data_IF_661334060062
#
_entry.id   IF_661334060062
#
_cell.length_a   1.000
_cell.length_b   1.000
_cell.length_c   1.000
_cell.angle_alpha   90.00
_cell.angle_beta   90.00
_cell.angle_gamma   90.00
#
_symmetry.space_group_name_H-M   'P 1'
#
loop_
_entity.id
_entity.type
_entity.pdbx_description
1 polymer ?
#
# COMPACT_ATOMS: atom_id res chain seq x y z
N UNK A 1 -3.96 59.68 -12.14
CA UNK A 1 -4.08 60.04 -10.99
C UNK A 1 -2.94 59.03 -10.18
N UNK A 2 -1.94 60.02 -9.98
CA UNK A 2 -0.81 58.77 -9.18
C UNK A 2 -1.06 59.03 -7.40
N UNK A 3 -1.04 57.93 -7.28
CA UNK A 3 -1.25 57.27 -5.23
C UNK A 3 0.24 57.98 -4.80
N UNK A 4 0.17 58.87 -3.36
CA UNK A 4 0.83 59.49 -2.99
C UNK A 4 1.19 58.18 -1.95
N UNK A 5 2.48 58.06 -2.11
CA UNK A 5 3.30 57.21 -0.44
C UNK A 5 4.03 57.71 0.53
N UNK A 6 3.32 57.56 1.17
CA UNK A 6 3.33 57.97 2.84
C UNK A 6 2.58 58.37 3.98
N UNK A 7 1.47 57.25 3.88
CA UNK A 7 0.92 56.87 4.86
C UNK A 7 0.77 55.72 5.98
N UNK A 8 1.31 55.90 6.57
CA UNK A 8 1.21 54.17 7.58
C UNK A 8 -1.16 53.54 7.44
N UNK A 9 -0.64 52.53 6.45
CA UNK A 9 -2.33 51.79 6.70
C UNK A 9 -2.67 51.66 7.97
N UNK A 10 -3.82 52.33 7.84
CA UNK A 10 -4.78 51.82 9.13
C UNK A 10 -5.32 51.12 8.98
N UNK A 11 -6.60 50.22 9.21
CA UNK A 11 -7.35 49.56 9.31
C UNK A 11 -8.49 49.92 10.23
N UNK A 12 -9.71 50.11 9.12
CA UNK A 12 -10.71 51.14 10.10
C UNK A 12 -11.45 49.98 9.81
N UNK A 13 -12.47 49.08 10.99
CA UNK A 13 -12.91 48.38 10.88
C UNK A 13 -14.55 49.36 10.70
N UNK A 14 -15.42 49.36 9.86
CA UNK A 14 -16.31 50.18 9.93
C UNK A 14 -17.69 48.99 10.27
N UNK A 15 -17.64 48.11 10.21
CA UNK A 15 -18.78 47.47 10.67
C UNK A 15 -18.30 45.81 10.86
N UNK A 16 -18.35 45.38 11.93
CA UNK A 16 -18.19 43.86 12.72
C UNK A 16 -19.28 43.35 13.13
N UNK A 17 -19.70 42.20 12.30
CA UNK A 17 -20.97 41.58 12.75
C UNK A 17 -20.30 40.02 12.82
N UNK A 18 -20.58 39.96 14.30
CA UNK A 18 -20.44 38.48 15.41
C UNK A 18 -21.16 38.11 15.25
N UNK A 19 -22.62 38.22 14.45
CA UNK A 19 -23.96 37.25 14.47
C UNK A 19 -23.71 36.07 13.33
N UNK A 20 -23.63 35.44 13.10
CA UNK A 20 -23.92 33.89 12.21
C UNK A 20 -24.79 33.93 11.86
N UNK A 21 -25.36 33.65 10.77
CA UNK A 21 -26.62 33.30 10.15
C UNK A 21 -27.15 31.85 10.38
N UNK A 22 -25.96 30.69 10.72
CA UNK A 22 -26.11 29.58 10.81
C UNK A 22 -25.85 29.00 12.30
N UNK A 23 -26.12 28.15 12.53
CA UNK A 23 -25.63 27.61 14.04
C UNK A 23 -24.24 27.01 14.27
N UNK A 24 -23.73 27.51 14.94
CA UNK A 24 -22.03 27.11 14.97
C UNK A 24 -21.81 25.87 15.48
N UNK A 25 -21.70 24.56 14.92
CA UNK A 25 -21.36 23.38 15.24
C UNK A 25 -20.13 22.98 15.33
N UNK A 26 -19.85 22.12 16.50
CA UNK A 26 -18.08 21.48 16.33
C UNK A 26 -17.73 20.63 14.83
N UNK A 27 -19.23 19.62 14.70
CA UNK A 27 -18.74 18.72 13.64
C UNK A 27 -18.64 19.51 12.32
N UNK A 28 -19.60 20.80 11.95
CA UNK A 28 -19.40 21.86 11.01
C UNK A 28 -18.34 22.11 10.49
N UNK A 29 -17.80 22.67 11.96
CA UNK A 29 -16.08 23.05 11.71
C UNK A 29 -14.94 22.13 11.78
N UNK A 30 -14.87 20.99 12.51
CA UNK A 30 -13.99 20.19 12.03
C UNK A 30 -14.00 19.08 10.57
N UNK A 31 -15.41 19.69 10.18
CA UNK A 31 -15.22 19.25 8.62
C UNK A 31 -15.09 20.20 7.62
N UNK A 32 -14.52 21.59 7.46
CA UNK A 32 -13.88 21.93 6.79
C UNK A 32 -12.63 21.33 6.20
N UNK A 33 -12.56 21.92 5.01
CA UNK A 33 -11.37 21.22 4.28
C UNK A 33 -9.97 20.96 4.81
N UNK A 34 -9.90 22.45 5.26
CA UNK A 34 -8.28 22.58 6.31
C UNK A 34 -8.14 21.89 7.20
N UNK A 35 -9.31 21.79 8.00
CA UNK A 35 -9.43 20.43 9.30
C UNK A 35 -9.56 19.25 9.39
N UNK A 36 -10.19 18.63 7.97
CA UNK A 36 -9.95 17.46 7.56
C UNK A 36 -8.73 17.34 6.99
N UNK A 37 -7.78 17.85 6.47
CA UNK A 37 -6.48 18.07 5.75
C UNK A 37 -5.44 16.81 7.05
N UNK A 38 -4.91 15.86 6.69
CA UNK A 38 -3.86 15.30 7.37
C UNK A 38 -2.38 15.63 6.64
N UNK A 39 -1.79 16.40 7.85
CA UNK A 39 -0.54 17.28 7.26
C UNK A 39 0.25 16.96 7.87
N UNK A 40 0.50 15.70 9.08
CA UNK A 40 1.24 14.75 10.11
C UNK A 40 2.14 13.61 8.77
N UNK A 41 3.44 14.25 8.56
CA UNK A 41 4.44 13.38 7.40
C UNK A 41 4.37 12.08 7.56
N UNK A 42 4.37 11.44 9.22
CA UNK A 42 4.76 10.12 9.53
C UNK A 42 3.56 9.50 9.09
N UNK A 43 2.26 9.94 9.29
CA UNK A 43 1.01 9.37 8.87
C UNK A 43 1.17 9.15 7.26
N UNK A 44 1.90 10.47 6.81
CA UNK A 44 1.45 10.54 5.16
C UNK A 44 2.46 9.30 4.33
N UNK A 45 3.33 8.87 4.95
CA UNK A 45 4.41 7.90 4.98
C UNK A 45 4.05 6.62 4.71
N UNK A 46 2.95 6.29 6.11
CA UNK A 46 2.52 4.68 6.49
C UNK A 46 1.53 4.74 5.10
N UNK A 47 0.87 6.11 4.57
CA UNK A 47 -0.55 5.69 3.74
C UNK A 47 -0.05 5.54 2.94
N UNK A 48 1.11 6.47 1.81
CA UNK A 48 1.59 6.11 0.89
C UNK A 48 1.88 4.18 0.91
N UNK A 49 2.27 3.59 2.03
CA UNK A 49 3.12 2.73 1.85
C UNK A 49 1.87 1.37 1.59
N UNK A 50 0.64 1.89 2.63
CA UNK A 50 -0.66 0.97 2.63
C UNK A 50 -1.24 1.17 1.16
N UNK A 51 -0.86 2.69 0.34
CA UNK A 51 -1.68 2.45 -1.27
C UNK A 51 -0.55 1.50 -1.98
N UNK A 52 0.81 1.87 -1.89
CA UNK A 52 1.61 0.76 -2.61
C UNK A 52 1.14 -0.98 -2.24
N UNK A 53 0.66 -1.27 -0.95
CA UNK A 53 0.11 -2.87 -0.62
C UNK A 53 -1.00 -2.74 -1.21
N UNK A 54 -1.59 -1.68 -2.02
CA UNK A 54 -3.13 -2.00 -2.57
C UNK A 54 -4.22 -2.31 -1.65
N UNK A 55 -3.69 -1.06 -0.74
CA UNK A 55 -5.07 -1.35 0.87
C UNK A 55 -6.09 -0.36 0.03
N UNK A 56 -7.38 -1.22 0.67
CA UNK A 56 -8.46 -0.73 -0.15
C UNK A 56 -8.66 0.97 1.06
N UNK A 57 -9.60 1.92 0.18
CA UNK A 57 -9.68 2.80 0.23
C UNK A 57 -10.47 3.10 1.95
N UNK A 58 -11.14 2.45 1.81
CA UNK A 58 -11.83 2.20 3.00
C UNK A 58 -11.47 1.91 4.28
N UNK A 59 -10.79 0.98 4.46
CA UNK A 59 -9.59 0.70 5.47
C UNK A 59 -8.58 1.83 5.86
N UNK A 60 -8.20 2.24 4.79
CA UNK A 60 -7.16 3.16 4.97
C UNK A 60 -8.08 4.17 5.36
N UNK A 61 -9.45 4.98 5.12
CA UNK A 61 -10.08 5.52 6.14
C UNK A 61 -9.90 5.66 7.72
N UNK A 62 -10.53 4.15 7.96
CA UNK A 62 -10.36 3.90 9.00
C UNK A 62 -9.28 3.65 10.21
N UNK A 63 -8.18 3.79 9.58
CA UNK A 63 -6.75 3.92 9.75
C UNK A 63 -6.35 5.36 10.40
N UNK A 64 -7.18 6.22 8.93
CA UNK A 64 -7.23 7.60 9.61
C UNK A 64 -7.88 8.32 10.60
N UNK A 65 -9.19 7.35 10.73
CA UNK A 65 -9.80 8.12 11.76
C UNK A 65 -9.34 7.35 13.18
N UNK A 66 -8.80 6.33 13.13
CA UNK A 66 -7.98 5.95 14.46
C UNK A 66 -6.67 6.03 14.87
N UNK A 67 -5.91 7.01 13.88
CA UNK A 67 -5.00 7.76 14.15
C UNK A 67 -4.66 8.78 14.47
N UNK A 68 -5.87 9.69 13.61
CA UNK A 68 -5.52 11.47 13.60
C UNK A 68 -6.76 11.86 14.21
N UNK A 69 -7.89 11.01 14.29
CA UNK A 69 -9.20 11.66 15.23
C UNK A 69 -9.65 12.51 14.14
N UNK A 70 -9.14 12.64 13.09
CA UNK A 70 -9.83 13.58 11.76
C UNK A 70 -11.00 13.15 11.62
N UNK A 71 -12.07 14.40 11.01
CA UNK A 71 -12.95 13.77 9.94
C UNK A 71 -12.61 13.35 8.74
N UNK A 72 -11.86 12.86 8.57
CA UNK A 72 -11.82 12.65 6.82
C UNK A 72 -12.89 11.73 5.91
N UNK A 73 -12.91 12.28 4.84
CA UNK A 73 -13.61 11.63 3.84
C UNK A 73 -13.18 10.47 2.90
N UNK A 74 -14.06 9.44 2.49
CA UNK A 74 -13.54 8.21 1.48
C UNK A 74 -13.06 9.11 0.45
N UNK A 75 -13.69 10.39 -0.14
CA UNK A 75 -13.37 11.42 -1.24
C UNK A 75 -11.73 11.75 -0.91
N UNK A 76 -11.25 11.89 0.32
CA UNK A 76 -9.90 12.40 0.45
C UNK A 76 -9.01 11.37 0.42
N UNK A 77 -9.33 10.37 0.89
CA UNK A 77 -8.55 8.63 0.61
C UNK A 77 -8.38 8.37 -0.89
N UNK A 78 -9.50 8.77 -1.45
CA UNK A 78 -9.43 8.63 -3.27
C UNK A 78 -7.95 9.85 -3.82
N UNK A 79 -8.18 10.97 -3.22
CA UNK A 79 -7.34 11.71 -3.55
C UNK A 79 -5.87 11.22 -3.67
N UNK A 80 -6.01 11.07 -2.08
CA UNK A 80 -4.45 10.62 -1.56
C UNK A 80 -4.17 9.92 -3.08
N UNK A 81 -5.07 8.54 -2.69
CA UNK A 81 -4.81 7.17 -3.68
C UNK A 81 -4.10 7.89 -5.13
N UNK A 82 -4.95 8.39 -5.54
CA UNK A 82 -4.72 9.18 -6.76
C UNK A 82 -3.89 9.75 -7.17
N UNK A 83 -2.83 10.55 -6.19
CA UNK A 83 -1.51 11.59 -6.08
C UNK A 83 -0.39 10.90 -5.92
N UNK A 84 -0.72 9.72 -5.05
CA UNK A 84 0.61 8.72 -4.89
C UNK A 84 0.50 7.62 -5.25
N UNK A 85 -0.43 6.89 -6.23
CA UNK A 85 -0.53 5.56 -7.15
C UNK A 85 1.29 5.89 -8.23
N UNK A 86 2.12 5.39 -8.22
CA UNK A 86 2.98 5.49 -9.27
C UNK A 86 2.27 5.48 -10.19
N UNK A 87 3.19 5.80 -11.31
CA UNK A 87 2.73 5.22 -13.19
C UNK A 87 3.26 3.79 -13.40
N UNK A 88 2.66 3.20 -13.06
CA UNK A 88 2.97 1.70 -13.20
C UNK A 88 3.07 1.58 -14.81
N UNK A 89 4.12 1.33 -15.48
CA UNK A 89 4.87 1.04 -16.56
C UNK A 89 4.71 -0.76 -16.54
N UNK A 90 3.79 -1.09 -17.22
CA UNK A 90 4.25 -2.99 -16.64
C UNK A 90 5.79 -2.90 -16.96
N UNK A 91 6.20 -3.58 -16.10
CA UNK A 91 7.81 -4.44 -15.96
C UNK A 91 7.91 -5.71 -16.62
N UNK A 92 7.44 -6.40 -17.63
CA UNK A 92 7.75 -7.53 -18.40
C UNK A 92 8.81 -7.97 -17.67
N UNK A 93 8.92 -9.64 -17.49
CA UNK A 93 9.33 -10.20 -16.97
C UNK A 93 10.35 -11.35 -17.81
N UNK A 94 11.95 -11.17 -17.31
CA UNK A 94 12.78 -12.35 -17.90
C UNK A 94 12.16 -14.10 -17.87
N UNK A 95 11.72 -14.90 -18.81
CA UNK A 95 11.56 -15.99 -18.55
C UNK A 95 12.77 -16.81 -19.18
N UNK A 96 13.35 -17.61 -18.10
CA UNK A 96 14.05 -19.27 -18.58
C UNK A 96 13.01 -20.21 -18.80
N UNK A 97 13.73 -21.30 -19.47
CA UNK A 97 12.34 -22.38 -20.22
C UNK A 97 11.75 -23.28 -18.90
N UNK A 98 12.46 -23.37 -18.01
CA UNK A 98 11.60 -23.79 -16.44
C UNK A 98 10.78 -22.92 -15.76
N UNK A 99 10.54 -21.69 -15.43
CA UNK A 99 9.67 -20.89 -14.77
C UNK A 99 10.04 -19.33 -15.22
N UNK A 100 8.19 -19.18 -14.92
CA UNK A 100 7.87 -17.76 -15.16
C UNK A 100 7.58 -16.77 -13.71
N UNK A 101 8.17 -15.59 -13.93
CA UNK A 101 8.10 -14.97 -12.39
C UNK A 101 6.93 -13.92 -13.02
N UNK A 102 6.06 -13.56 -12.44
CA UNK A 102 4.73 -12.44 -12.80
C UNK A 102 4.88 -11.44 -11.55
N UNK A 103 4.42 -10.08 -11.30
CA UNK A 103 3.95 -9.16 -10.49
C UNK A 103 4.85 -8.72 -9.65
N UNK A 104 5.53 -8.19 -9.60
CA UNK A 104 6.80 -7.78 -8.35
C UNK A 104 6.63 -6.67 -7.42
N UNK A 105 6.09 -7.19 -6.54
CA UNK A 105 5.24 -6.17 -5.48
C UNK A 105 6.31 -6.14 -4.05
N UNK A 106 8.03 -5.66 -4.55
CA UNK A 106 9.24 -5.67 -3.59
C UNK A 106 8.71 -4.35 -2.62
N UNK A 107 7.92 -3.62 -3.04
CA UNK A 107 7.43 -2.71 -1.64
C UNK A 107 6.88 -3.16 -0.61
N UNK A 108 5.68 -4.09 -1.04
CA UNK A 108 5.20 -5.05 0.22
C UNK A 108 6.20 -5.55 0.61
N UNK A 109 6.52 -6.25 0.11
CA UNK A 109 7.54 -7.63 0.87
C UNK A 109 8.58 -6.49 2.07
N UNK A 110 9.25 -5.55 1.42
CA UNK A 110 9.97 -4.32 2.46
C UNK A 110 9.35 -4.18 3.54
N UNK A 111 8.17 -3.67 3.29
CA UNK A 111 7.73 -3.14 4.60
C UNK A 111 7.07 -4.10 5.61
N UNK A 112 6.81 -5.35 5.04
CA UNK A 112 6.28 -6.23 6.17
C UNK A 112 6.90 -8.05 5.77
N UNK A 113 7.98 -7.90 5.87
CA UNK A 113 8.48 -9.26 5.48
C UNK A 113 8.79 -9.95 6.64
N UNK A 114 8.23 -10.69 7.83
CA UNK A 114 8.53 -11.00 9.24
C UNK A 114 7.46 -12.28 8.53
N UNK A 115 6.62 -12.55 7.91
CA UNK A 115 6.19 -13.68 7.88
C UNK A 115 5.46 -13.68 6.76
N UNK A 116 5.71 -14.79 6.03
CA UNK A 116 5.30 -15.24 4.48
C UNK A 116 4.94 -16.54 4.49
N UNK A 117 3.96 -16.38 3.88
CA UNK A 117 2.94 -17.75 3.62
C UNK A 117 3.47 -18.38 1.89
N UNK A 118 3.77 -19.42 1.78
CA UNK A 118 3.73 -20.14 0.46
C UNK A 118 2.49 -20.48 -0.15
N UNK A 119 2.03 -20.62 -1.20
CA UNK A 119 0.71 -20.77 -1.30
C UNK A 119 0.64 -21.26 -2.53
N UNK A 120 1.09 -23.11 -2.49
CA UNK A 120 0.96 -23.44 -4.07
C UNK A 120 -0.92 -24.07 -4.83
N UNK A 121 -1.21 -22.89 -5.32
CA UNK A 121 -2.57 -23.54 -5.99
C UNK A 121 -2.76 -24.78 -6.83
N UNK A 122 -3.10 -25.79 -6.42
CA UNK A 122 -3.83 -26.39 -7.33
C UNK A 122 -5.16 -26.60 -7.83
N UNK A 123 -4.83 -25.78 -9.25
CA UNK A 123 -6.27 -25.88 -9.78
C UNK A 123 -6.14 -24.74 -11.59
N UNK A 124 -4.92 -25.36 -12.16
CA UNK A 124 -4.89 -24.48 -13.43
C UNK A 124 -4.90 -25.72 -14.72
N UNK A 125 -6.41 -26.29 -14.40
CA UNK A 125 -6.40 -27.73 -15.41
C UNK A 125 -6.37 -27.12 -16.99
N UNK A 126 -5.63 -26.19 -17.74
CA UNK A 126 -5.32 -25.58 -18.92
C UNK A 126 -3.78 -25.99 -18.89
N UNK A 127 -3.47 -25.81 -18.29
CA UNK A 127 -1.65 -25.47 -18.29
C UNK A 127 -1.28 -26.57 -18.02
N UNK A 128 0.00 -26.93 -18.30
CA UNK A 128 0.58 -28.10 -17.50
C UNK A 128 1.90 -27.50 -16.39
N UNK A 129 1.50 -26.46 -15.80
CA UNK A 129 2.13 -25.52 -14.75
C UNK A 129 1.15 -25.71 -13.55
N UNK A 130 1.97 -25.42 -12.65
CA UNK A 130 1.88 -25.45 -11.20
C UNK A 130 1.91 -23.74 -10.80
N UNK A 131 1.23 -22.57 -10.47
CA UNK A 131 1.60 -21.93 -9.66
C UNK A 131 1.41 -21.97 -8.36
N UNK A 132 2.98 -21.04 -7.75
CA UNK A 132 3.21 -21.21 -6.65
C UNK A 132 3.07 -19.42 -6.17
N UNK A 133 2.77 -18.78 -4.95
CA UNK A 133 2.30 -17.67 -4.84
C UNK A 133 3.58 -17.65 -3.71
N UNK A 134 4.11 -16.35 -3.40
CA UNK A 134 4.40 -15.60 -2.14
C UNK A 134 3.36 -15.05 -1.88
N UNK A 135 2.75 -14.93 -0.39
CA UNK A 135 1.96 -13.81 0.33
C UNK A 135 2.46 -13.29 1.46
N UNK A 136 2.18 -12.64 2.12
CA UNK A 136 2.22 -11.65 3.20
C UNK A 136 0.95 -10.80 3.81
N UNK A 137 0.91 -11.34 5.51
CA UNK A 137 -0.10 -10.53 6.24
C UNK A 137 0.21 -9.01 5.87
N UNK A 138 -0.58 -7.79 5.32
CA UNK A 138 -0.60 -6.55 5.67
C UNK A 138 -1.08 -6.00 7.35
N UNK A 139 -0.95 -4.72 7.53
CA UNK A 139 -1.18 -4.85 9.05
C UNK A 139 -2.67 -4.65 9.35
N UNK A 140 -3.54 -4.80 8.32
CA UNK A 140 -5.08 -4.95 8.58
C UNK A 140 -5.14 -6.84 8.84
N UNK A 141 -4.36 -7.49 8.29
CA UNK A 141 -4.78 -8.84 8.38
C UNK A 141 -4.92 -9.39 7.36
N UNK A 142 -4.14 -8.91 5.82
CA UNK A 142 -5.41 -9.62 4.57
C UNK A 142 -3.73 -9.92 3.72
N UNK A 143 -3.82 -11.25 3.52
CA UNK A 143 -2.65 -12.09 2.57
C UNK A 143 -2.66 -10.62 1.08
N UNK A 144 -1.62 -10.15 1.09
CA UNK A 144 -1.38 -9.68 -0.32
C UNK A 144 -0.19 -10.55 -1.26
N UNK A 145 -0.43 -10.57 -2.28
CA UNK A 145 0.53 -11.16 -3.08
C UNK A 145 1.68 -10.72 -3.61
N UNK A 146 3.36 -11.19 -3.31
CA UNK A 146 4.08 -10.43 -3.47
C UNK A 146 4.71 -11.09 -4.34
N UNK A 147 4.80 -12.30 -5.32
CA UNK A 147 5.34 -12.82 -6.15
C UNK A 147 4.41 -14.02 -6.67
N UNK A 148 4.33 -14.20 -7.86
CA UNK A 148 3.95 -15.45 -8.56
C UNK A 148 5.39 -16.08 -9.27
N UNK A 149 5.28 -17.53 -8.86
CA UNK A 149 6.01 -18.54 -9.59
C UNK A 149 5.07 -19.37 -10.57
N UNK A 150 5.20 -19.25 -12.09
CA UNK A 150 4.55 -20.44 -12.47
C UNK A 150 5.84 -21.40 -12.93
N UNK A 151 5.70 -22.29 -12.16
CA UNK A 151 6.16 -23.92 -12.35
C UNK A 151 5.61 -25.17 -13.61
N UNK A 152 7.06 -25.39 -14.42
CA UNK A 152 6.29 -26.49 -15.03
C UNK A 152 6.02 -27.90 -14.20
N UNK A 153 7.03 -28.08 -13.23
CA UNK A 153 7.13 -29.60 -12.53
C UNK A 153 7.48 -29.09 -10.90
N UNK A 154 6.86 -29.78 -9.82
CA UNK A 154 7.07 -29.90 -8.35
C UNK A 154 8.21 -30.58 -8.29
N UNK A 155 9.18 -30.47 -8.81
CA UNK A 155 10.37 -31.18 -8.57
C UNK A 155 11.89 -30.63 -7.79
N UNK A 156 12.35 -30.42 -7.32
CA UNK A 156 13.38 -30.45 -5.86
C UNK A 156 14.42 -29.10 -6.83
N UNK A 157 14.89 -29.38 -8.10
CA UNK A 157 15.80 -28.22 -9.25
C UNK A 157 14.76 -26.90 -9.69
N UNK A 158 13.29 -27.24 -10.15
CA UNK A 158 12.65 -25.75 -10.10
C UNK A 158 12.53 -25.64 -9.04
N UNK A 159 12.15 -25.87 -8.14
CA UNK A 159 11.58 -25.56 -6.85
C UNK A 159 13.12 -24.60 -6.51
N UNK A 160 14.04 -25.14 -6.40
CA UNK A 160 15.32 -24.27 -6.05
C UNK A 160 15.40 -23.11 -6.87
N UNK A 161 15.63 -23.11 -7.95
CA UNK A 161 15.80 -22.17 -9.13
C UNK A 161 14.28 -20.89 -8.72
N UNK A 162 13.53 -21.47 -8.65
CA UNK A 162 12.19 -20.88 -8.11
C UNK A 162 12.44 -19.71 -6.73
N UNK A 163 12.84 -20.32 -5.76
CA UNK A 163 12.97 -19.88 -4.66
C UNK A 163 14.12 -18.81 -4.92
N UNK A 164 15.43 -19.51 -5.46
CA UNK A 164 16.88 -18.64 -5.63
C UNK A 164 16.08 -17.44 -6.30
N UNK A 165 15.69 -17.45 -7.09
CA UNK A 165 14.75 -16.12 -7.91
C UNK A 165 14.37 -15.49 -7.45
N UNK A 166 13.92 -15.41 -6.22
CA UNK A 166 12.75 -14.82 -5.12
C UNK A 166 13.73 -14.49 -4.11
N UNK A 167 14.76 -15.13 -3.39
CA UNK A 167 15.73 -14.54 -3.03
C UNK A 167 16.56 -13.29 -3.30
N UNK A 168 17.10 -13.78 -4.73
CA UNK A 168 17.67 -12.79 -5.46
C UNK A 168 16.81 -11.13 -5.80
N UNK A 169 15.66 -10.87 -5.91
CA UNK A 169 14.90 -10.62 -6.07
C UNK A 169 14.07 -9.40 -4.75
N UNK A 170 14.52 -9.71 -3.75
CA UNK A 170 14.21 -9.61 -2.73
C UNK A 170 15.26 -9.67 -1.68
N UNK A 171 16.40 -8.99 -1.28
CA UNK A 171 17.55 -8.79 -0.26
C UNK A 171 17.37 -8.91 0.89
N UNK A 172 16.13 -8.38 1.19
CA UNK A 172 15.72 -8.18 2.80
C UNK A 172 14.71 -9.98 3.24
N UNK A 173 15.04 -10.82 2.41
CA UNK A 173 14.67 -12.28 2.26
C UNK A 173 14.95 -12.95 4.14
N UNK A 174 16.43 -12.13 4.29
CA UNK A 174 16.81 -12.81 5.84
C UNK A 174 16.08 -12.11 7.09
N UNK A 175 15.11 -11.12 6.73
CA UNK A 175 14.56 -10.52 7.81
C UNK A 175 12.96 -11.57 7.95
N UNK A 176 12.60 -12.52 7.35
CA UNK A 176 12.12 -13.19 7.86
C UNK A 176 11.78 -14.33 8.75
N UNK A 177 10.87 -14.54 9.46
CA UNK A 177 10.85 -14.99 11.11
C UNK A 177 10.03 -15.80 10.79
N UNK A 178 8.86 -16.11 9.91
CA UNK A 178 8.18 -17.45 9.72
C UNK A 178 8.15 -17.46 8.10
N UNK A 179 8.07 -18.55 8.20
CA UNK A 179 7.39 -19.15 6.35
C UNK A 179 6.28 -20.43 6.73
N UNK A 180 5.08 -19.95 6.30
CA UNK A 180 3.67 -20.60 6.30
C UNK A 180 3.75 -21.63 5.49
N UNK A 181 3.50 -22.74 5.21
CA UNK A 181 3.58 -23.61 4.10
C UNK A 181 2.29 -24.64 3.78
N UNK A 182 1.56 -24.62 2.85
CA UNK A 182 0.61 -25.73 2.66
C UNK A 182 1.10 -26.50 2.93
N UNK A 183 0.22 -27.99 3.68
CA UNK A 183 0.73 -29.27 4.51
C UNK A 183 1.08 -30.20 3.42
N UNK A 184 0.53 -30.13 2.12
CA UNK A 184 1.09 -30.75 1.08
C UNK A 184 2.07 -30.19 0.25
N UNK A 185 3.01 -29.23 0.63
CA UNK A 185 4.53 -28.65 0.26
C UNK A 185 5.72 -29.81 0.53
N UNK A 186 6.23 -30.22 -0.24
CA UNK A 186 7.17 -31.54 0.06
C UNK A 186 8.44 -31.30 -0.28
N UNK A 187 8.62 -29.66 -0.63
CA UNK A 187 10.28 -29.13 -0.94
C UNK A 187 10.62 -28.58 0.43
N UNK A 188 9.96 -28.81 1.88
CA UNK A 188 10.29 -27.47 2.83
C UNK A 188 11.76 -27.98 3.33
N UNK A 189 12.88 -28.36 3.05
CA UNK A 189 14.30 -28.43 2.81
C UNK A 189 14.49 -26.91 2.31
N UNK A 190 14.11 -26.64 0.93
CA UNK A 190 14.91 -25.16 0.39
C UNK A 190 14.21 -23.98 0.68
N UNK A 191 13.63 -23.96 1.66
CA UNK A 191 12.84 -22.19 2.66
C UNK A 191 14.41 -22.24 3.64
#
# INVERSE_FOLDING_TARGET
>A
MRCPATEPFRVCVTKHKRAHNHELNSAVFESYPSNRRIADPDVLDLVDELIKAGGKPKKILRYLHETTGKCVTLRDVHNMVQRLKPKRRGSATQGTDDYATNTSNAEVFEAFPEVVMLDSTSGTYSSKYKLFSLMIDDVFGHGQYVQHLLIQKENHACMLDAIGAFKENKPSWDRIRAIMVDKDFREISLL
#
